data_IF_045026925905
#
_entry.id   IF_045026925905
#
_cell.length_a   1.000
_cell.length_b   1.000
_cell.length_c   1.000
_cell.angle_alpha   90.00
_cell.angle_beta   90.00
_cell.angle_gamma   90.00
#
_symmetry.space_group_name_H-M   'P 1'
#
loop_
_entity.id
_entity.type
_entity.pdbx_description
1 polymer ?
#
# COMPACT_ATOMS: atom_id res chain seq x y z
N UNK A 1 15.06 29.21 -5.09
CA UNK A 1 15.08 28.35 -4.22
C UNK A 1 14.84 27.06 -5.15
N UNK A 2 15.95 26.16 -5.05
CA UNK A 2 16.18 24.77 -5.48
C UNK A 2 15.33 23.55 -4.83
N UNK A 3 14.86 23.01 -4.80
CA UNK A 3 14.09 21.38 -4.26
C UNK A 3 15.16 20.49 -4.90
N UNK A 4 15.62 19.87 -4.43
CA UNK A 4 16.18 18.21 -5.47
C UNK A 4 16.82 17.41 -4.67
N UNK A 5 17.46 16.27 -4.89
CA UNK A 5 18.24 15.57 -4.01
C UNK A 5 19.40 16.24 -3.85
N UNK A 6 20.08 15.60 -2.68
CA UNK A 6 21.78 15.93 -2.40
C UNK A 6 22.72 14.43 -3.20
N UNK A 7 23.80 15.03 -3.36
CA UNK A 7 24.53 14.08 -3.80
C UNK A 7 24.42 12.26 -3.45
N UNK A 8 24.34 12.38 -2.40
CA UNK A 8 24.10 11.32 -1.70
C UNK A 8 22.71 10.02 -2.20
N UNK A 9 21.79 10.66 -2.13
CA UNK A 9 20.40 10.76 -2.63
C UNK A 9 20.35 10.19 -4.24
N UNK A 10 21.10 11.45 -4.58
CA UNK A 10 21.26 11.19 -6.23
C UNK A 10 22.37 9.69 -6.46
N UNK A 11 23.14 9.97 -5.97
CA UNK A 11 23.60 8.29 -6.16
C UNK A 11 23.09 7.23 -5.63
N UNK A 12 22.25 7.26 -4.62
CA UNK A 12 22.03 5.82 -4.12
C UNK A 12 19.99 5.71 -5.47
N UNK A 13 19.87 6.79 -5.40
CA UNK A 13 19.15 6.62 -6.67
C UNK A 13 19.44 5.97 -7.80
N UNK A 14 20.71 5.92 -8.51
CA UNK A 14 20.79 5.41 -9.74
C UNK A 14 21.51 3.95 -9.03
N UNK A 15 22.06 3.91 -8.18
CA UNK A 15 22.16 2.62 -7.27
C UNK A 15 21.18 1.50 -7.73
N UNK A 16 19.92 2.09 -6.81
CA UNK A 16 18.80 1.35 -6.88
C UNK A 16 18.23 0.82 -8.71
N UNK A 17 18.07 2.27 -8.97
CA UNK A 17 18.02 1.84 -10.48
C UNK A 17 18.50 0.72 -11.53
N UNK A 18 19.74 0.68 -11.03
CA UNK A 18 20.70 -0.19 -11.78
C UNK A 18 20.59 -1.19 -10.83
N UNK A 19 20.06 -1.66 -9.47
CA UNK A 19 20.03 -2.56 -9.28
C UNK A 19 18.60 -3.23 -9.53
N UNK A 20 17.73 -2.39 -9.51
CA UNK A 20 16.09 -2.91 -10.21
C UNK A 20 16.24 -3.20 -11.91
N UNK A 21 17.00 -2.65 -12.39
CA UNK A 21 17.05 -3.56 -13.85
C UNK A 21 17.69 -4.88 -13.53
N UNK A 22 18.99 -5.07 -13.03
CA UNK A 22 19.24 -5.91 -12.79
C UNK A 22 17.90 -7.06 -12.32
N UNK A 23 17.47 -6.55 -11.56
CA UNK A 23 16.29 -7.60 -10.33
C UNK A 23 15.39 -8.09 -11.64
N UNK A 24 14.82 -6.99 -12.36
CA UNK A 24 13.38 -7.09 -13.00
C UNK A 24 13.96 -7.59 -14.23
N UNK A 25 14.05 -8.78 -14.69
CA UNK A 25 14.17 -8.91 -15.70
C UNK A 25 12.75 -9.51 -16.74
N UNK A 26 13.02 -9.25 -18.07
CA UNK A 26 11.48 -9.75 -18.96
C UNK A 26 10.61 -10.89 -18.16
N UNK A 27 11.72 -12.05 -18.39
CA UNK A 27 10.98 -13.48 -17.40
C UNK A 27 10.40 -13.21 -16.09
N UNK A 28 11.25 -12.04 -14.77
CA UNK A 28 10.47 -11.94 -13.98
C UNK A 28 9.09 -11.10 -13.69
N UNK A 29 9.23 -10.09 -14.85
CA UNK A 29 8.12 -9.49 -15.13
C UNK A 29 6.97 -10.21 -15.51
N UNK A 30 7.42 -10.90 -16.82
CA UNK A 30 6.16 -11.72 -17.13
C UNK A 30 5.11 -12.63 -15.82
N UNK A 31 6.36 -13.37 -14.98
CA UNK A 31 6.25 -14.02 -13.95
C UNK A 31 5.01 -13.32 -13.26
N UNK A 32 5.08 -11.92 -12.94
CA UNK A 32 4.68 -11.32 -11.78
C UNK A 32 3.23 -10.54 -12.24
N UNK A 33 3.23 -10.99 -13.56
CA UNK A 33 1.59 -9.75 -14.55
C UNK A 33 1.04 -11.34 -15.31
N UNK A 34 1.64 -12.43 -15.44
CA UNK A 34 0.94 -13.90 -15.57
C UNK A 34 0.18 -14.29 -14.22
N UNK A 35 -1.16 -15.17 -14.72
CA UNK A 35 -2.00 -15.89 -14.20
C UNK A 35 -2.78 -14.94 -13.73
N UNK A 36 -3.95 -16.23 -12.83
CA UNK A 36 -4.98 -15.21 -11.88
C UNK A 36 -4.73 -14.69 -10.64
N UNK A 37 -3.43 -14.80 -10.12
CA UNK A 37 -3.32 -14.58 -8.82
C UNK A 37 -2.80 -12.51 -9.04
N UNK A 38 -2.94 -12.11 -7.61
CA UNK A 38 -3.11 -10.63 -7.37
C UNK A 38 -1.35 -10.30 -8.19
N UNK A 39 -0.67 -10.96 -7.92
CA UNK A 39 0.64 -11.20 -8.12
C UNK A 39 1.61 -11.97 -8.65
N UNK A 40 1.37 -12.52 -9.69
CA UNK A 40 1.08 -13.83 -10.77
C UNK A 40 1.30 -14.70 -10.25
N UNK A 41 1.52 -15.82 -11.22
CA UNK A 41 1.44 -17.05 -10.57
C UNK A 41 2.72 -17.72 -9.98
N UNK A 42 2.69 -18.72 -9.07
CA UNK A 42 3.64 -19.74 -8.32
C UNK A 42 4.52 -18.82 -7.28
N UNK A 43 5.45 -19.15 -7.37
CA UNK A 43 6.86 -18.16 -5.99
C UNK A 43 7.19 -17.12 -6.63
N UNK A 44 7.19 -16.08 -7.62
CA UNK A 44 8.08 -15.15 -8.56
C UNK A 44 7.72 -13.91 -7.38
N UNK A 45 6.70 -13.80 -6.63
CA UNK A 45 6.67 -12.86 -5.90
C UNK A 45 7.72 -12.71 -4.28
N UNK A 46 7.41 -13.86 -4.24
CA UNK A 46 8.28 -14.43 -2.72
C UNK A 46 9.96 -14.47 -3.14
N UNK A 47 9.88 -15.16 -4.70
CA UNK A 47 12.00 -15.04 -4.95
C UNK A 47 12.20 -13.43 -4.83
N UNK A 48 11.39 -12.18 -5.94
CA UNK A 48 11.81 -11.29 -5.75
C UNK A 48 11.89 -10.39 -4.30
N UNK A 49 11.27 -10.75 -3.85
CA UNK A 49 10.99 -9.57 -2.01
C UNK A 49 12.31 -10.79 -1.73
N UNK A 50 12.08 -11.73 -1.61
CA UNK A 50 13.41 -12.48 -0.64
C UNK A 50 14.84 -12.32 -1.45
N UNK A 51 15.06 -11.74 -2.80
CA UNK A 51 15.82 -11.02 -3.22
C UNK A 51 16.25 -9.61 -3.02
N UNK A 52 15.22 -8.94 -2.76
CA UNK A 52 15.81 -7.81 -2.15
C UNK A 52 15.81 -8.00 -0.37
N UNK A 53 15.48 -8.92 0.10
CA UNK A 53 16.09 -8.67 1.94
C UNK A 53 16.98 -9.34 1.72
N UNK A 54 17.50 -10.48 0.99
CA UNK A 54 18.84 -10.45 0.90
C UNK A 54 20.06 -9.91 0.86
N UNK A 55 19.65 -8.86 -0.19
CA UNK A 55 20.47 -7.89 -0.97
C UNK A 55 20.23 -6.15 0.05
N UNK A 56 19.71 -6.86 1.40
CA UNK A 56 19.62 -5.59 2.71
C UNK A 56 18.87 -4.43 2.66
N UNK A 57 17.69 -4.28 0.84
CA UNK A 57 17.13 -3.01 0.30
C UNK A 57 15.51 -2.97 1.59
N UNK A 58 15.12 -3.73 1.68
CA UNK A 58 13.56 -3.91 2.10
C UNK A 58 13.31 -3.12 3.47
N UNK A 59 14.46 -2.93 4.43
CA UNK A 59 14.34 -2.63 5.61
C UNK A 59 15.69 -1.41 5.71
N UNK A 60 15.65 -0.52 4.66
CA UNK A 60 16.48 0.48 4.79
C UNK A 60 16.34 1.52 5.60
N UNK A 61 15.07 2.45 6.41
CA UNK A 61 14.68 3.25 7.29
C UNK A 61 14.75 2.69 8.44
N UNK A 62 14.71 1.20 8.62
CA UNK A 62 15.02 0.31 10.14
C UNK A 62 16.09 0.52 11.38
N UNK A 63 15.97 0.96 12.13
CA UNK A 63 17.28 0.23 12.77
C UNK A 63 18.34 -0.96 12.93
N UNK A 64 19.50 -0.64 13.04
CA UNK A 64 20.29 -1.88 12.84
C UNK A 64 19.81 -3.26 13.36
N UNK A 65 19.40 -2.94 14.56
CA UNK A 65 19.28 -4.07 15.37
C UNK A 65 18.55 -4.65 15.14
N UNK A 66 17.12 -4.48 13.78
CA UNK A 66 16.11 -5.52 13.20
C UNK A 66 16.46 -5.83 11.73
N UNK A 67 17.88 -5.25 11.53
CA UNK A 67 18.38 -5.66 10.17
C UNK A 67 18.19 -4.68 9.21
N UNK A 68 17.85 -3.28 9.74
CA UNK A 68 17.50 -2.17 9.05
C UNK A 68 19.43 -1.71 8.88
N UNK A 69 19.43 -0.30 8.25
CA UNK A 69 20.36 0.52 7.62
C UNK A 69 20.47 1.81 8.64
N UNK A 70 19.52 2.13 9.40
CA UNK A 70 19.44 3.24 10.01
C UNK A 70 19.30 4.52 9.12
N UNK A 71 18.70 4.49 7.73
CA UNK A 71 18.82 5.05 6.69
C UNK A 71 17.73 6.37 6.96
N UNK A 72 17.69 7.24 5.96
CA UNK A 72 16.43 8.02 6.40
C UNK A 72 15.63 7.99 5.73
N UNK A 73 14.23 8.60 6.06
CA UNK A 73 12.83 8.24 5.15
C UNK A 73 12.63 8.77 4.07
N UNK A 74 13.65 9.65 3.75
CA UNK A 74 14.02 10.52 2.30
C UNK A 74 14.41 8.80 1.52
N UNK A 75 15.76 8.24 1.69
CA UNK A 75 16.05 7.30 1.29
C UNK A 75 15.42 6.36 1.25
N UNK A 76 14.41 6.05 1.89
CA UNK A 76 13.82 4.82 2.13
C UNK A 76 12.21 5.01 0.96
N UNK A 77 12.17 6.60 0.93
CA UNK A 77 11.07 7.11 -0.17
C UNK A 77 12.04 6.93 -1.66
N UNK A 78 13.07 6.84 -2.29
CA UNK A 78 13.82 7.19 -3.10
C UNK A 78 13.46 5.42 -3.41
N UNK A 79 13.95 4.43 -2.02
CA UNK A 79 13.47 2.96 -2.65
C UNK A 79 12.36 2.74 -3.49
N UNK A 80 11.35 3.13 -2.73
CA UNK A 80 9.88 2.75 -2.87
C UNK A 80 9.51 3.33 -4.18
N UNK A 81 10.01 4.99 -4.77
CA UNK A 81 10.03 5.06 -6.28
C UNK A 81 11.00 4.29 -7.16
N UNK A 82 11.57 4.11 -7.19
CA UNK A 82 12.69 3.30 -8.08
C UNK A 82 12.11 2.15 -7.73
N UNK A 83 11.21 1.23 -7.11
CA UNK A 83 10.98 -0.07 -6.82
C UNK A 83 9.45 0.26 -8.11
N UNK A 84 9.07 1.23 -7.64
CA UNK A 84 7.84 1.03 -8.36
C UNK A 84 7.80 1.39 -10.15
N UNK A 85 8.75 2.62 -10.19
CA UNK A 85 9.06 2.61 -11.94
C UNK A 85 9.73 1.49 -12.39
N UNK A 86 10.43 0.38 -11.84
CA UNK A 86 10.92 -0.97 -12.11
C UNK A 86 9.90 -2.08 -11.96
N UNK A 87 8.49 -1.49 -11.35
CA UNK A 87 7.31 -2.84 -11.35
C UNK A 87 7.79 -3.70 -10.00
N UNK A 88 8.67 -4.07 -9.58
CA UNK A 88 9.33 -4.38 -8.51
C UNK A 88 8.04 -4.88 -7.62
N UNK A 89 7.72 -5.62 -7.00
CA UNK A 89 6.79 -5.80 -5.78
C UNK A 89 6.95 -5.90 -4.45
N UNK A 90 7.42 -4.59 -3.64
CA UNK A 90 7.78 -4.25 -2.34
C UNK A 90 6.62 -4.77 -1.73
N UNK A 91 6.70 -5.76 -0.53
CA UNK A 91 5.71 -5.89 0.65
C UNK A 91 5.60 -4.57 1.41
N UNK A 92 4.57 -4.26 0.76
CA UNK A 92 4.14 -2.90 1.51
C UNK A 92 3.51 -2.20 2.81
N UNK A 93 2.40 -3.57 2.86
CA UNK A 93 1.74 -3.48 3.94
C UNK A 93 2.44 -4.15 5.07
N UNK A 94 3.11 -5.19 4.63
CA UNK A 94 4.13 -5.70 5.79
C UNK A 94 5.77 -5.20 6.23
N UNK A 95 6.22 -4.50 5.55
CA UNK A 95 7.21 -3.46 5.65
C UNK A 95 6.85 -2.07 6.29
N UNK A 96 5.63 -1.46 5.77
CA UNK A 96 5.33 -0.06 6.05
C UNK A 96 3.97 -0.23 7.13
N UNK A 97 3.63 -1.14 7.31
CA UNK A 97 2.55 -1.05 8.68
C UNK A 97 3.12 -1.64 9.64
N UNK A 98 2.84 -2.99 9.27
CA UNK A 98 2.87 -4.07 10.23
C UNK A 98 4.72 -3.72 11.23
N UNK A 99 5.37 -3.98 10.16
CA UNK A 99 6.57 -3.90 11.33
C UNK A 99 7.16 -2.64 11.95
N UNK A 100 6.78 -1.97 11.33
CA UNK A 100 6.88 -0.67 12.26
C UNK A 100 5.71 -0.61 13.69
N UNK A 101 5.02 -1.05 13.56
CA UNK A 101 3.61 -1.55 14.38
C UNK A 101 4.58 -2.57 15.53
N UNK A 102 4.89 -3.56 15.13
CA UNK A 102 5.59 -4.45 16.45
C UNK A 102 6.92 -3.59 16.78
N UNK A 103 7.94 -2.85 16.07
CA UNK A 103 8.58 -2.23 16.44
C UNK A 103 8.36 -1.60 17.94
N UNK A 104 7.07 -0.72 17.50
CA UNK A 104 6.95 -0.27 18.91
C UNK A 104 5.84 -0.66 20.04
N UNK A 105 5.18 -1.74 19.70
CA UNK A 105 4.58 -2.16 20.55
C UNK A 105 4.56 -3.74 20.81
N UNK A 106 5.17 -4.58 20.07
CA UNK A 106 5.47 -5.57 19.86
C UNK A 106 6.13 -6.32 21.47
N UNK A 107 5.73 -7.42 21.81
CA UNK A 107 6.94 -8.06 22.78
C UNK A 107 8.42 -8.34 22.20
N UNK A 108 9.27 -8.26 23.61
CA UNK A 108 10.79 -8.24 22.62
C UNK A 108 10.90 -9.80 21.77
N UNK A 109 10.26 -10.63 22.29
CA UNK A 109 10.46 -12.52 21.35
C UNK A 109 9.24 -11.84 20.01
N UNK A 110 8.54 -11.42 19.79
CA UNK A 110 7.78 -11.15 18.85
C UNK A 110 9.07 -9.96 18.13
N UNK A 111 9.14 -9.22 18.27
CA UNK A 111 10.45 -8.54 17.66
C UNK A 111 11.36 -9.11 17.28
N UNK A 112 12.03 -10.07 17.72
CA UNK A 112 13.08 -10.91 17.62
C UNK A 112 13.02 -12.28 16.97
N UNK A 113 11.34 -12.50 16.87
CA UNK A 113 10.98 -13.62 16.13
C UNK A 113 10.52 -13.04 14.67
N UNK A 114 9.51 -11.78 14.61
CA UNK A 114 9.24 -11.33 12.70
C UNK A 114 10.03 -10.56 12.46
N UNK A 115 10.62 -9.16 13.13
CA UNK A 115 11.37 -8.32 12.53
C UNK A 115 12.42 -8.33 11.39
N UNK A 116 13.46 -9.81 11.73
CA UNK A 116 14.77 -9.74 11.22
C UNK A 116 14.28 -10.65 10.21
N UNK A 117 12.97 -11.77 10.07
CA UNK A 117 12.65 -12.25 9.06
C UNK A 117 11.94 -11.50 7.87
N UNK A 118 11.34 -10.50 8.08
CA UNK A 118 10.71 -9.83 7.09
C UNK A 118 11.64 -9.34 6.38
N UNK A 119 12.59 -8.15 7.49
CA UNK A 119 13.87 -7.61 6.64
C UNK A 119 14.42 -8.61 5.67
N UNK A 120 14.19 -9.91 5.83
CA UNK A 120 15.09 -10.81 5.02
C UNK A 120 14.11 -10.57 4.09
N UNK A 121 12.96 -10.28 3.76
CA UNK A 121 11.76 -10.86 3.09
C UNK A 121 11.39 -12.54 3.08
N UNK A 122 11.37 -12.82 4.20
CA UNK A 122 11.13 -14.28 4.24
C UNK A 122 9.67 -14.27 5.24
N UNK A 123 9.40 -13.63 5.36
CA UNK A 123 7.70 -13.69 6.26
C UNK A 123 6.84 -11.90 5.31
N UNK A 124 5.50 -12.75 5.28
CA UNK A 124 4.73 -11.77 4.88
C UNK A 124 3.32 -11.68 5.88
N UNK A 125 3.01 -10.32 5.59
CA UNK A 125 1.58 -10.06 6.56
C UNK A 125 0.33 -9.74 5.56
N UNK A 126 -0.79 -10.56 5.81
CA UNK A 126 -1.89 -9.70 4.81
C UNK A 126 -2.51 -8.48 6.32
N UNK A 127 -3.75 -8.37 5.77
CA UNK A 127 -4.06 -7.09 6.96
C UNK A 127 -5.85 -8.00 7.21
N UNK A 128 -6.19 -8.03 7.98
CA UNK A 128 -7.51 -8.79 8.21
C UNK A 128 -8.49 -7.62 9.31
N UNK A 129 -8.65 -6.26 8.31
CA UNK A 129 -9.54 -5.19 9.16
C UNK A 129 -10.93 -5.54 8.64
N UNK A 130 -11.40 -5.11 7.54
CA UNK A 130 -12.76 -4.78 7.44
C UNK A 130 -13.70 -6.05 7.19
N UNK A 131 -14.75 -5.73 7.61
CA UNK A 131 -15.80 -6.93 7.42
C UNK A 131 -16.74 -6.32 6.52
N UNK A 132 -17.83 -7.16 6.68
CA UNK A 132 -18.80 -6.99 5.43
C UNK A 132 -19.69 -6.21 5.99
N UNK A 133 -19.93 -6.00 7.18
CA UNK A 133 -20.46 -4.78 7.94
C UNK A 133 -19.75 -3.72 8.65
N UNK A 134 -18.48 -3.88 8.43
CA UNK A 134 -17.85 -2.88 9.23
C UNK A 134 -16.40 -2.67 8.50
N UNK A 135 -16.49 -1.35 6.95
CA UNK A 135 -15.53 -0.65 6.29
C UNK A 135 -15.32 0.32 6.92
N UNK A 136 -16.05 1.62 6.34
CA UNK A 136 -15.74 2.86 6.89
C UNK A 136 -15.80 3.35 8.40
N UNK A 137 -16.67 2.39 9.05
CA UNK A 137 -17.11 2.66 10.60
C UNK A 137 -16.19 1.14 10.92
N UNK A 138 -15.03 1.21 11.12
CA UNK A 138 -13.89 0.10 11.26
C UNK A 138 -14.04 -0.37 12.61
N UNK A 139 -14.20 0.70 13.80
CA UNK A 139 -14.45 0.40 14.74
C UNK A 139 -15.84 -0.58 15.55
N UNK A 140 -16.88 -0.70 14.48
CA UNK A 140 -18.25 -1.36 14.55
C UNK A 140 -17.64 -3.09 14.40
N UNK A 141 -16.48 -3.45 14.14
CA UNK A 141 -15.81 -4.72 13.84
C UNK A 141 -16.40 -5.41 15.10
N UNK A 142 -16.83 -6.96 14.70
CA UNK A 142 -17.82 -7.93 15.33
C UNK A 142 -17.25 -9.27 15.30
N UNK A 143 -15.50 -9.71 14.52
CA UNK A 143 -14.83 -11.19 14.67
C UNK A 143 -14.57 -10.40 15.86
N UNK A 144 -14.66 -11.88 17.00
CA UNK A 144 -14.12 -12.04 18.19
C UNK A 144 -12.70 -12.76 18.33
N UNK A 145 -12.85 -12.63 19.07
CA UNK A 145 -11.13 -13.26 20.39
C UNK A 145 -11.82 -13.20 21.68
N UNK A 146 -12.06 -14.63 21.99
CA UNK A 146 -12.70 -14.72 23.47
C UNK A 146 -10.98 -15.70 24.11
N UNK A 147 -11.09 -15.00 25.31
CA UNK A 147 -9.64 -16.00 25.81
C UNK A 147 -10.47 -17.40 26.45
N UNK A 148 -9.78 -18.57 26.03
CA UNK A 148 -9.73 -19.84 26.87
C UNK A 148 -8.45 -20.12 27.52
N UNK A 149 -8.36 -20.13 28.56
CA UNK A 149 -7.41 -20.51 29.46
C UNK A 149 -5.95 -19.68 28.49
N UNK A 150 -4.96 -20.21 28.04
CA UNK A 150 -3.85 -19.65 27.57
C UNK A 150 -4.13 -19.27 25.87
N UNK A 151 -5.35 -19.27 25.20
CA UNK A 151 -5.35 -19.33 24.11
C UNK A 151 -6.52 -17.77 24.15
N UNK A 152 -6.40 -17.95 22.88
CA UNK A 152 -7.36 -16.75 22.57
C UNK A 152 -8.10 -17.98 21.02
N UNK A 153 -9.56 -17.86 21.49
CA UNK A 153 -10.25 -18.85 20.22
C UNK A 153 -11.07 -17.48 19.81
N UNK A 154 -10.90 -17.37 18.50
CA UNK A 154 -11.02 -16.72 16.94
C UNK A 154 -12.36 -16.95 16.17
N UNK A 155 -13.49 -16.41 16.15
CA UNK A 155 -14.60 -16.51 15.60
C UNK A 155 -14.97 -15.32 14.91
N UNK A 156 -15.62 -15.01 13.17
CA UNK A 156 -15.88 -13.92 12.63
C UNK A 156 -15.19 -14.37 11.20
N UNK A 157 -15.26 -13.15 10.10
CA UNK A 157 -14.76 -13.30 8.80
C UNK A 157 -14.50 -11.62 8.33
N UNK A 158 -13.68 -11.50 7.82
CA UNK A 158 -12.99 -10.46 7.45
C UNK A 158 -13.01 -10.40 5.58
N UNK A 159 -12.65 -9.14 5.14
CA UNK A 159 -13.71 -8.82 3.13
C UNK A 159 -12.17 -7.94 3.11
N UNK A 160 -11.63 -7.53 2.34
CA UNK A 160 -10.91 -7.47 1.55
C UNK A 160 -9.23 -7.30 1.77
N UNK A 161 -9.32 -8.40 2.41
CA UNK A 161 -7.80 -9.23 2.85
C UNK A 161 -7.14 -9.48 1.66
N UNK A 162 -6.28 -8.51 0.91
CA UNK A 162 -5.28 -8.71 -0.34
C UNK A 162 -4.22 -9.30 -0.13
N UNK A 163 -3.30 -9.91 -0.78
CA UNK A 163 -2.00 -10.81 -0.82
C UNK A 163 -2.17 -11.81 0.04
N UNK A 164 -3.17 -12.66 0.96
CA UNK A 164 -3.63 -13.76 1.41
C UNK A 164 -2.73 -15.03 1.26
N UNK A 165 -3.12 -15.12 0.10
CA UNK A 165 -2.57 -16.33 -0.92
C UNK A 165 -0.74 -16.33 -0.55
N UNK A 166 -0.58 -15.47 -0.16
CA UNK A 166 1.07 -15.01 -0.24
C UNK A 166 1.60 -14.79 1.34
N UNK A 167 0.78 -14.61 2.03
CA UNK A 167 1.04 -14.70 3.67
C UNK A 167 1.12 -15.76 4.39
N UNK A 168 2.30 -15.58 5.58
CA UNK A 168 2.42 -16.44 6.34
C UNK A 168 1.68 -15.97 7.77
N UNK A 169 1.33 -14.75 7.55
CA UNK A 169 0.10 -14.57 8.86
C UNK A 169 -1.01 -13.67 8.56
N UNK A 170 -1.90 -13.42 9.44
CA UNK A 170 -3.04 -12.38 9.51
C UNK A 170 -2.92 -11.09 10.32
N UNK A 171 -2.22 -10.27 10.38
CA UNK A 171 -2.66 -8.92 11.08
C UNK A 171 -3.78 -8.76 11.53
N UNK A 172 -4.42 -9.22 12.36
CA UNK A 172 -5.79 -8.87 12.53
C UNK A 172 -6.50 -8.18 13.71
N UNK A 173 -7.43 -7.20 13.16
CA UNK A 173 -7.98 -6.46 13.99
C UNK A 173 -9.66 -7.45 14.45
N UNK A 174 -9.40 -7.60 16.07
CA UNK A 174 -10.71 -8.47 16.49
C UNK A 174 -11.03 -7.77 18.03
N UNK A 175 -12.36 -8.09 18.28
CA UNK A 175 -13.08 -7.40 19.65
C UNK A 175 -12.73 -8.36 20.27
N UNK A 176 -12.33 -8.08 21.67
CA UNK A 176 -11.88 -8.93 22.97
C UNK A 176 -13.27 -8.76 24.46
N UNK A 177 -13.70 -7.42 23.98
CA UNK A 177 -14.42 -6.75 24.75
C UNK A 177 -16.03 -6.74 24.02
N UNK A 178 -16.63 -7.62 23.71
CA UNK A 178 -17.77 -7.30 22.96
C UNK A 178 -19.18 -6.36 23.31
N UNK A 179 -18.95 -6.38 25.22
CA UNK A 179 -19.43 -5.24 25.75
C UNK A 179 -19.57 -3.72 25.40
N UNK A 180 -18.77 -3.55 24.83
CA UNK A 180 -18.05 -2.25 24.25
C UNK A 180 -18.87 -1.86 22.56
N UNK A 181 -19.97 -2.68 22.22
CA UNK A 181 -20.45 -2.38 21.36
C UNK A 181 -21.94 -2.58 21.65
N UNK A 182 -22.29 -2.84 23.08
CA UNK A 182 -23.49 -2.14 23.46
C UNK A 182 -24.33 -0.25 23.92
N UNK A 183 -25.17 -0.57 23.70
CA UNK A 183 -25.40 1.14 23.97
C UNK A 183 -25.25 1.23 24.93
N UNK A 184 -24.00 2.63 24.78
CA UNK A 184 -23.37 3.55 25.86
C UNK A 184 -21.97 2.64 25.75
N UNK A 185 -21.70 1.46 25.24
CA UNK A 185 -20.42 1.35 24.46
C UNK A 185 -19.37 2.48 24.02
N UNK A 186 -17.75 2.44 24.51
CA UNK A 186 -17.24 2.88 23.55
C UNK A 186 -16.23 1.84 22.65
N UNK A 187 -17.19 1.53 21.64
CA UNK A 187 -16.80 0.58 20.61
C UNK A 187 -14.88 1.10 20.00
N UNK A 188 -14.45 2.32 20.35
CA UNK A 188 -13.38 1.60 19.60
C UNK A 188 -11.95 1.35 20.80
N UNK A 189 -12.80 1.14 22.40
CA UNK A 189 -11.99 0.20 23.30
C UNK A 189 -12.95 -1.94 23.16
N UNK A 190 -11.98 -2.10 23.39
CA UNK A 190 -12.09 -3.83 23.51
C UNK A 190 -11.50 -4.37 21.49
N UNK A 191 -11.27 -3.89 21.23
CA UNK A 191 -10.18 -4.12 20.23
C UNK A 191 -8.91 -4.24 20.66
N UNK A 192 -8.40 -5.51 19.98
CA UNK A 192 -7.11 -5.65 20.12
C UNK A 192 -6.75 -6.46 18.85
N UNK A 193 -5.06 -6.62 18.62
CA UNK A 193 -4.62 -6.76 17.48
C UNK A 193 -3.87 -7.82 17.54
N UNK A 194 -3.86 -9.22 16.80
CA UNK A 194 -3.58 -10.28 17.08
C UNK A 194 -2.98 -10.65 15.68
N UNK A 195 -1.66 -11.76 16.06
CA UNK A 195 -0.82 -12.10 15.11
C UNK A 195 -1.34 -13.64 14.72
N UNK A 196 -2.12 -13.87 13.26
CA UNK A 196 -3.03 -15.27 13.07
C UNK A 196 -2.30 -15.86 12.19
N UNK A 197 -2.10 -17.28 12.27
CA UNK A 197 -0.90 -18.33 11.45
C UNK A 197 -1.92 -18.34 10.17
N UNK A 198 -1.79 -18.84 9.07
CA UNK A 198 -2.59 -18.60 7.85
C UNK A 198 -2.17 -19.92 8.39
N UNK A 199 -1.98 -21.02 8.29
CA UNK A 199 -2.52 -22.16 8.46
C UNK A 199 -2.99 -22.87 9.52
N UNK A 200 -3.73 -21.57 10.42
CA UNK A 200 -3.39 -22.32 11.51
C UNK A 200 -5.29 -23.00 11.30
N UNK A 201 -5.57 -24.43 12.28
CA UNK A 201 -6.72 -25.05 11.85
C UNK A 201 -8.06 -24.01 12.41
N UNK A 202 -9.02 -24.14 10.71
CA UNK A 202 -10.08 -23.19 11.14
C UNK A 202 -9.70 -21.88 10.56
N UNK A 203 -8.74 -21.70 9.93
CA UNK A 203 -8.75 -20.82 8.94
C UNK A 203 -9.26 -20.81 7.85
N UNK A 204 -9.33 -20.06 7.02
CA UNK A 204 -9.74 -20.21 5.44
C UNK A 204 -10.21 -18.92 4.79
N UNK A 205 -9.74 -19.01 3.28
CA UNK A 205 -10.35 -17.78 2.76
C UNK A 205 -10.55 -18.33 1.23
N UNK A 206 -11.90 -16.98 0.61
CA UNK A 206 -12.00 -17.36 -0.71
C UNK A 206 -11.74 -15.78 -1.40
N UNK A 207 -11.11 -16.41 -2.69
CA UNK A 207 -10.94 -15.26 -3.74
C UNK A 207 -12.08 -14.40 -3.85
N UNK A 208 -11.66 -12.83 -4.29
CA UNK A 208 -12.69 -12.17 -4.95
C UNK A 208 -12.57 -11.51 -5.75
N UNK A 209 -12.64 -11.79 -7.06
CA UNK A 209 -11.86 -11.33 -8.19
C UNK A 209 -12.78 -9.72 -8.79
N UNK A 210 -11.73 -8.67 -8.38
CA UNK A 210 -12.55 -7.44 -8.84
C UNK A 210 -12.32 -7.12 -9.99
N UNK A 211 -13.27 -6.00 -10.41
CA UNK A 211 -13.26 -4.88 -11.17
C UNK A 211 -11.85 -4.24 -11.69
N UNK A 212 -10.88 -4.23 -10.93
CA UNK A 212 -9.67 -3.41 -11.09
C UNK A 212 -8.43 -4.22 -11.46
N UNK A 213 -9.00 -6.05 -11.58
CA UNK A 213 -7.95 -7.23 -12.07
C UNK A 213 -6.84 -7.19 -10.93
N UNK A 214 -7.44 -6.45 -9.99
CA UNK A 214 -6.07 -6.90 -8.93
C UNK A 214 -7.29 -7.79 -7.74
N UNK A 215 -6.98 -9.07 -7.44
CA UNK A 215 -7.50 -9.76 -6.54
C UNK A 215 -7.60 -9.29 -4.94
N UNK A 216 -8.58 -9.90 -4.54
CA UNK A 216 -8.92 -9.44 -2.64
C UNK A 216 -9.11 -11.18 -2.38
N UNK A 217 -9.35 -11.36 -0.89
CA UNK A 217 -10.00 -12.27 -0.80
C UNK A 217 -11.05 -11.74 0.73
N UNK A 218 -11.83 -12.57 0.35
CA UNK A 218 -12.94 -13.13 2.07
C UNK A 218 -12.00 -13.52 3.24
N UNK A 219 -11.70 -13.91 4.20
CA UNK A 219 -11.26 -14.87 5.37
C UNK A 219 -12.01 -15.17 6.54
N UNK A 220 -12.04 -16.15 6.70
CA UNK A 220 -12.94 -16.84 7.79
C UNK A 220 -12.51 -17.33 9.15
N UNK A 221 -12.75 -16.92 10.14
CA UNK A 221 -12.02 -17.77 11.04
C UNK A 221 -13.43 -18.49 12.12
N UNK A 222 -12.92 -20.16 12.40
CA UNK A 222 -13.91 -20.51 12.76
C UNK A 222 -13.09 -21.60 13.87
N UNK A 223 -13.03 -20.96 15.17
CA UNK A 223 -12.95 -21.24 16.36
C UNK A 223 -10.88 -21.55 15.93
N UNK A 224 -10.79 -20.63 15.62
CA UNK A 224 -9.15 -20.61 15.17
C UNK A 224 -8.25 -20.26 16.48
N UNK A 225 -7.41 -20.42 16.62
CA UNK A 225 -6.73 -20.71 18.78
C UNK A 225 -5.37 -20.45 17.83
N UNK A 226 -5.45 -19.37 18.75
CA UNK A 226 -3.95 -19.01 18.68
C UNK A 226 -3.80 -18.78 20.49
N UNK A 227 -2.09 -18.64 20.30
CA UNK A 227 -1.65 -18.02 22.25
C UNK A 227 -2.06 -16.72 22.47
N UNK A 228 -2.12 -16.89 23.30
CA UNK A 228 -2.06 -15.47 24.13
C UNK A 228 -1.17 -13.91 24.00
N UNK A 229 -0.01 -15.01 23.98
CA UNK A 229 1.34 -14.30 23.09
C UNK A 229 0.95 -13.58 21.93
N UNK A 230 0.13 -13.61 21.11
CA UNK A 230 -0.17 -13.72 19.73
C UNK A 230 -0.46 -12.24 19.55
N UNK A 231 -1.47 -11.55 20.73
CA UNK A 231 -1.57 -10.39 21.26
C UNK A 231 -0.36 -9.23 20.92
N UNK A 232 -0.63 -7.99 19.99
CA UNK A 232 0.22 -7.28 19.94
C UNK A 232 -0.03 -5.79 20.81
N UNK A 233 0.66 -5.42 21.76
CA UNK A 233 0.08 -3.75 22.84
C UNK A 233 -0.44 -4.38 23.88
N UNK A 234 -1.42 -3.86 24.28
CA UNK A 234 -2.45 -4.33 25.42
C UNK A 234 -4.01 -4.87 24.99
N UNK A 235 -4.47 -5.50 25.54
CA UNK A 235 -5.85 -6.35 25.36
C UNK A 235 -6.37 -4.99 25.72
N UNK A 236 -7.87 -4.98 24.02
CA UNK A 236 -8.50 -3.99 24.47
C UNK A 236 -7.90 -2.47 23.82
N UNK A 237 -6.43 -2.43 23.89
CA UNK A 237 -5.57 -1.00 23.21
C UNK A 237 -5.33 -1.29 21.86
N UNK A 238 -5.78 -2.26 20.73
CA UNK A 238 -5.51 -1.90 19.27
C UNK A 238 -5.87 -0.96 18.74
N UNK A 239 -7.25 -0.20 19.29
CA UNK A 239 -7.31 1.29 18.48
C UNK A 239 -6.45 2.09 18.13
N UNK A 240 -5.56 2.69 18.72
CA UNK A 240 -4.32 3.36 18.55
C UNK A 240 -3.10 2.86 17.95
N UNK A 241 -3.33 1.60 17.61
CA UNK A 241 -2.17 0.50 16.23
C UNK A 241 -2.87 0.63 15.17
N UNK A 242 -4.18 0.68 15.24
CA UNK A 242 -4.73 0.42 13.72
C UNK A 242 -4.46 1.70 13.28
N UNK A 243 -4.88 2.99 14.42
CA UNK A 243 -5.06 4.72 13.70
C UNK A 243 -3.58 5.33 13.13
N UNK A 244 -2.60 4.68 13.97
CA UNK A 244 -0.93 4.88 13.80
C UNK A 244 -0.40 4.26 12.48
N UNK A 245 -1.33 2.92 12.06
CA UNK A 245 -0.86 2.22 10.99
C UNK A 245 -1.36 3.03 9.77
N UNK A 246 -2.77 3.08 9.89
CA UNK A 246 -2.99 4.00 8.90
C UNK A 246 -2.43 5.47 8.42
N UNK A 247 -1.68 5.96 9.53
CA UNK A 247 -1.96 7.46 9.04
C UNK A 247 0.25 6.89 7.92
N UNK A 248 0.62 5.90 8.60
CA UNK A 248 2.04 5.54 7.73
C UNK A 248 1.38 4.76 6.22
N UNK A 249 0.43 4.19 6.35
CA UNK A 249 0.37 3.52 4.99
C UNK A 249 -0.03 4.61 3.69
N UNK A 250 -1.30 5.34 4.33
CA UNK A 250 -1.97 6.78 3.16
C UNK A 250 -0.53 7.23 2.80
N UNK A 251 0.46 7.40 3.24
CA UNK A 251 1.73 8.54 2.54
C UNK A 251 2.63 7.61 1.66
N UNK A 252 2.74 6.01 1.69
CA UNK A 252 3.30 5.09 1.01
C UNK A 252 2.37 5.04 -0.21
N UNK A 253 0.54 4.91 -0.13
CA UNK A 253 -0.07 4.31 -1.27
C UNK A 253 -0.12 5.56 -2.21
N UNK A 254 0.45 6.66 -1.99
CA UNK A 254 0.75 7.65 -2.85
C UNK A 254 1.46 8.11 -3.27
N UNK A 255 2.84 7.01 -4.45
CA UNK A 255 4.27 7.62 -4.95
C UNK A 255 3.65 8.31 -6.32
N UNK A 256 4.09 8.97 -7.07
CA UNK A 256 4.37 9.62 -8.00
C UNK A 256 4.22 9.28 -8.77
N UNK A 257 5.58 7.79 -8.86
CA UNK A 257 6.60 7.09 -9.28
C UNK A 257 5.59 6.46 -11.01
N UNK A 258 4.44 5.91 -10.54
CA UNK A 258 4.04 5.58 -11.68
C UNK A 258 3.52 5.81 -12.27
N UNK A 259 2.44 7.28 -12.08
CA UNK A 259 2.44 8.37 -12.75
C UNK A 259 3.31 8.93 -13.72
N UNK A 260 4.32 9.05 -13.17
CA UNK A 260 5.51 9.43 -14.06
C UNK A 260 5.92 8.67 -15.04
N UNK A 261 5.54 7.20 -14.63
CA UNK A 261 6.30 6.26 -15.74
C UNK A 261 5.33 6.41 -16.90
N UNK A 262 4.44 6.07 -16.37
CA UNK A 262 3.48 6.19 -17.28
C UNK A 262 3.10 7.59 -18.27
N UNK A 263 3.38 8.77 -18.00
CA UNK A 263 3.39 10.23 -18.30
C UNK A 263 4.86 9.80 -19.35
N UNK A 264 5.60 9.58 -18.78
CA UNK A 264 7.10 9.80 -19.59
C UNK A 264 6.91 8.41 -21.31
N UNK A 265 5.75 7.22 -20.77
CA UNK A 265 5.94 6.45 -21.64
C UNK A 265 4.94 7.32 -22.76
N UNK A 266 3.80 7.76 -22.07
CA UNK A 266 2.88 8.54 -23.07
C UNK A 266 3.27 9.59 -23.98
N UNK A 267 4.35 10.21 -23.29
CA UNK A 267 4.92 11.29 -23.99
C UNK A 267 5.75 10.51 -25.47
N UNK A 268 6.49 9.71 -24.98
CA UNK A 268 7.55 8.95 -26.12
C UNK A 268 6.84 8.64 -27.13
N UNK A 269 5.71 7.77 -27.01
CA UNK A 269 4.91 7.01 -27.76
C UNK A 269 3.57 8.61 -28.98
N UNK A 270 3.79 9.61 -27.89
CA UNK A 270 2.81 10.59 -29.27
C UNK A 270 3.78 11.42 -29.57
N UNK A 271 5.05 11.18 -29.34
CA UNK A 271 6.27 11.91 -30.30
C UNK A 271 6.61 11.10 -31.88
N UNK A 272 5.91 9.60 -31.46
CA UNK A 272 6.59 8.91 -32.62
C UNK A 272 5.10 8.26 -33.02
N UNK A 273 4.28 8.23 -32.87
CA UNK A 273 2.61 8.30 -33.26
C UNK A 273 2.06 9.47 -34.52
N UNK A 274 1.97 8.75 -35.32
CA UNK A 274 1.14 9.93 -36.17
C UNK A 274 0.00 9.38 -37.46
N UNK A 275 -0.87 10.79 -36.74
CA UNK A 275 -2.59 10.51 -37.19
C UNK A 275 -2.25 10.51 -38.55
N UNK A 276 -4.01 10.20 -39.12
CA UNK A 276 -3.90 9.56 -40.10
C UNK A 276 -3.92 10.82 -41.40
N UNK A 277 -3.48 11.98 -40.79
CA UNK A 277 -3.24 13.14 -42.03
C UNK A 277 -1.38 13.39 -41.39
N UNK A 278 -0.64 12.31 -41.29
CA UNK A 278 0.64 12.63 -41.04
C UNK A 278 1.24 13.65 -40.18
N UNK A 279 0.46 14.18 -39.06
CA UNK A 279 1.20 15.08 -38.12
C UNK A 279 1.21 14.26 -36.88
N UNK A 280 1.84 14.13 -36.13
CA UNK A 280 2.69 13.33 -34.97
C UNK A 280 1.31 13.49 -33.92
N UNK A 281 0.80 12.62 -32.81
CA UNK A 281 -0.07 13.15 -31.47
C UNK A 281 0.42 14.03 -31.10
N UNK A 282 1.90 14.39 -30.37
CA UNK A 282 2.24 15.49 -29.63
C UNK A 282 1.89 16.86 -30.28
N UNK A 283 1.86 16.95 -31.60
CA UNK A 283 1.61 18.18 -31.97
C UNK A 283 0.37 19.10 -32.00
N UNK A 284 -0.77 17.90 -31.48
CA UNK A 284 -2.18 18.40 -31.82
C UNK A 284 -2.34 19.24 -29.83
N UNK A 285 -2.86 20.36 -30.25
CA UNK A 285 -2.43 21.31 -28.77
C UNK A 285 -3.11 20.43 -27.64
N UNK A 286 -4.23 20.27 -27.52
CA UNK A 286 -4.74 19.29 -26.49
C UNK A 286 -4.34 18.59 -26.06
N UNK A 287 -3.57 17.54 -26.85
CA UNK A 287 -2.32 16.54 -26.23
C UNK A 287 -1.42 17.57 -25.49
N UNK A 288 -0.93 18.52 -26.04
CA UNK A 288 0.09 18.99 -24.75
C UNK A 288 -0.56 19.63 -23.65
N UNK A 289 -1.57 20.06 -23.83
CA UNK A 289 -2.48 20.58 -22.81
C UNK A 289 -2.51 19.77 -21.26
N UNK A 290 -3.45 18.12 -22.11
CA UNK A 290 -3.28 17.08 -21.16
C UNK A 290 -2.00 16.78 -20.66
N UNK A 291 -0.64 16.68 -21.58
CA UNK A 291 0.46 15.56 -20.72
C UNK A 291 0.98 17.15 -19.61
N UNK A 292 0.78 18.29 -19.73
CA UNK A 292 1.69 19.21 -19.33
C UNK A 292 0.42 19.11 -17.97
N UNK A 293 -0.67 19.07 -18.09
CA UNK A 293 -1.62 19.23 -16.69
C UNK A 293 -0.91 17.64 -15.86
N UNK A 294 -0.65 16.82 -16.69
CA UNK A 294 -0.34 15.53 -15.81
C UNK A 294 0.90 15.72 -14.89
N UNK A 295 1.72 17.02 -16.12
CA UNK A 295 3.40 16.85 -15.49
C UNK A 295 3.55 18.04 -14.44
N UNK A 296 2.52 18.73 -14.40
CA UNK A 296 2.29 19.53 -13.26
C UNK A 296 1.52 19.05 -12.18
N UNK A 297 1.03 18.46 -11.89
CA UNK A 297 0.62 17.37 -10.72
C UNK A 297 1.33 16.46 -10.37
N UNK A 298 2.31 15.68 -11.22
CA UNK A 298 2.67 15.10 -10.87
C UNK A 298 4.18 15.59 -9.87
N UNK A 299 4.59 16.61 -10.37
CA UNK A 299 5.59 17.72 -9.61
C UNK A 299 5.17 17.99 -8.43
N UNK A 300 4.04 18.41 -7.90
CA UNK A 300 3.13 18.75 -6.83
C UNK A 300 3.11 17.35 -6.06
N UNK A 301 2.99 16.42 -6.15
CA UNK A 301 2.32 15.07 -5.71
C UNK A 301 4.04 14.72 -5.05
N UNK A 302 5.46 14.95 -5.56
CA UNK A 302 6.60 14.74 -5.33
C UNK A 302 7.09 15.66 -4.24
N UNK A 303 6.79 16.81 -4.47
CA UNK A 303 7.01 17.85 -3.16
C UNK A 303 6.24 17.37 -2.33
N UNK A 304 4.78 17.53 -2.31
CA UNK A 304 4.32 16.58 -0.62
C UNK A 304 5.00 15.52 -0.32
N UNK A 305 4.99 14.36 -0.86
CA UNK A 305 5.98 13.71 -0.65
C UNK A 305 7.47 13.49 -0.31
N UNK A 306 8.17 14.51 -0.84
CA UNK A 306 9.31 14.95 0.12
C UNK A 306 9.43 16.01 1.18
N UNK A 307 8.00 16.60 1.27
CA UNK A 307 8.17 17.59 2.51
C UNK A 307 7.53 16.19 3.56
N UNK A 308 7.14 15.36 3.59
CA UNK A 308 6.31 14.30 4.64
C UNK A 308 7.67 13.58 4.93
N UNK A 309 8.48 13.11 3.81
CA UNK A 309 9.74 12.09 4.06
C UNK A 309 10.88 13.26 5.14
N UNK A 310 11.09 14.71 4.67
CA UNK A 310 11.77 15.67 4.78
C UNK A 310 11.40 15.68 6.74
N UNK A 311 10.00 16.05 6.60
CA UNK A 311 9.42 15.82 8.21
C UNK A 311 10.20 14.95 9.16
N UNK A 312 10.03 13.73 8.84
CA UNK A 312 10.16 12.58 9.61
C UNK A 312 12.25 12.06 9.25
N UNK A 313 13.18 12.59 8.59
CA UNK A 313 14.01 12.28 8.16
C UNK A 313 14.79 13.20 9.43
N UNK A 314 13.73 14.42 9.39
CA UNK A 314 14.30 15.59 10.45
C UNK A 314 13.85 14.95 12.88
N UNK A 315 13.46 13.60 12.33
CA UNK A 315 13.03 13.52 13.49
C UNK A 315 11.64 13.62 14.28
N UNK A 316 11.08 14.15 13.15
CA UNK A 316 9.48 14.99 13.24
C UNK A 316 8.51 13.64 12.77
N UNK A 317 7.00 13.81 13.43
CA UNK A 317 5.98 13.24 12.83
C UNK A 317 5.25 13.88 11.45
N UNK A 318 4.60 13.16 10.62
CA UNK A 318 3.94 13.94 10.04
C UNK A 318 2.84 14.16 10.24
N UNK A 319 2.32 15.18 9.99
CA UNK A 319 0.64 15.34 10.62
C UNK A 319 -0.25 14.62 10.51
N UNK A 320 -1.47 13.89 11.18
CA UNK A 320 -2.48 13.07 10.23
C UNK A 320 -3.32 13.68 9.08
N UNK A 321 -3.18 15.27 9.38
CA UNK A 321 -3.91 16.06 8.45
C UNK A 321 -2.84 16.22 7.13
N UNK A 322 -1.67 16.03 6.71
CA UNK A 322 -0.55 16.08 6.19
C UNK A 322 -0.93 14.70 5.16
N UNK A 323 -1.25 13.44 6.19
CA UNK A 323 -1.01 11.98 5.41
C UNK A 323 -2.23 11.70 4.97
N UNK A 324 -3.18 12.55 5.17
CA UNK A 324 -4.99 12.68 4.62
C UNK A 324 -4.60 13.57 3.42
N UNK A 325 -3.96 14.59 3.51
CA UNK A 325 -4.22 15.58 2.36
C UNK A 325 -4.07 14.96 1.23
N UNK A 326 -2.29 14.09 1.20
CA UNK A 326 -1.26 13.51 0.45
C UNK A 326 -2.16 12.25 -0.19
N UNK A 327 -2.73 11.44 0.65
CA UNK A 327 -3.78 10.31 0.18
C UNK A 327 -4.80 11.11 -0.43
N UNK A 328 -5.98 11.95 -0.27
CA UNK A 328 -6.81 12.66 -1.30
C UNK A 328 -6.38 13.10 -2.49
N UNK A 329 -5.50 13.86 -2.72
CA UNK A 329 -4.41 14.28 -3.54
C UNK A 329 -4.00 13.15 -4.64
N UNK A 330 -3.17 12.30 -4.03
CA UNK A 330 -2.42 11.91 -4.89
C UNK A 330 -3.88 10.52 -5.43
N UNK A 331 -4.18 9.97 -4.99
CA UNK A 331 -5.35 8.90 -4.77
C UNK A 331 -6.23 9.70 -6.36
N UNK A 332 -6.65 10.74 -6.43
CA UNK A 332 -8.11 11.59 -6.74
C UNK A 332 -7.14 12.17 -8.45
N UNK A 333 -6.09 12.21 -7.95
CA UNK A 333 -4.61 13.04 -9.23
C UNK A 333 -4.67 11.02 -9.81
N UNK A 334 -4.23 10.34 -9.15
CA UNK A 334 -3.81 9.11 -10.01
C UNK A 334 -5.46 8.70 -11.13
N UNK A 335 -6.31 8.84 -10.53
CA UNK A 335 -7.51 8.63 -11.46
C UNK A 335 -7.57 9.53 -12.64
N UNK A 336 -7.32 10.56 -12.53
CA UNK A 336 -7.56 11.85 -13.38
C UNK A 336 -6.04 11.57 -14.39
N UNK A 337 -5.21 11.22 -13.98
CA UNK A 337 -3.53 11.25 -14.78
C UNK A 337 -4.06 10.11 -15.59
N UNK A 338 -4.58 9.04 -15.37
CA UNK A 338 -4.64 7.77 -16.32
C UNK A 338 -5.58 8.20 -17.29
N UNK A 339 -6.47 8.76 -16.79
CA UNK A 339 -7.88 9.11 -17.73
C UNK A 339 -7.14 10.39 -18.79
N UNK A 340 -7.01 11.05 -18.49
CA UNK A 340 -6.22 12.04 -19.24
C UNK A 340 -4.95 11.33 -20.25
N UNK A 341 -4.16 10.36 -19.61
CA UNK A 341 -3.15 9.71 -20.46
C UNK A 341 -3.87 9.06 -21.72
N UNK A 342 -4.71 7.78 -20.85
CA UNK A 342 -6.01 7.02 -22.10
C UNK A 342 -6.60 7.86 -23.43
N UNK A 343 -7.37 9.76 -22.80
CA UNK A 343 -7.16 10.50 -23.70
C UNK A 343 -6.87 10.68 -25.16
N UNK A 344 -5.44 10.57 -24.34
CA UNK A 344 -3.68 11.33 -25.38
C UNK A 344 -3.61 9.79 -26.21
N UNK A 345 -3.75 8.44 -25.74
CA UNK A 345 -3.33 7.45 -26.78
C UNK A 345 -5.06 7.29 -27.59
N UNK A 346 -5.97 7.68 -27.26
CA UNK A 346 -7.20 7.25 -27.73
C UNK A 346 -7.89 5.87 -27.27
N UNK A 347 -8.86 5.48 -28.33
CA UNK A 347 -9.60 4.53 -27.71
C UNK A 347 -9.06 2.74 -27.80
N UNK A 348 -7.50 2.94 -28.53
CA UNK A 348 -6.83 2.08 -28.22
C UNK A 348 -6.21 1.71 -26.60
N UNK A 349 -6.17 2.35 -25.95
CA UNK A 349 -6.16 2.61 -24.88
C UNK A 349 -6.99 1.63 -23.88
N UNK A 350 -8.06 1.72 -24.08
CA UNK A 350 -9.05 0.68 -23.51
C UNK A 350 -8.61 -0.79 -23.52
N UNK A 351 -7.68 -1.11 -24.24
CA UNK A 351 -7.70 -2.73 -24.30
C UNK A 351 -6.62 -2.84 -23.64
N UNK A 352 -7.03 -4.49 -23.17
CA UNK A 352 -6.40 -4.91 -21.79
C UNK A 352 -4.77 -5.43 -22.47
N UNK A 353 -3.86 -5.31 -21.55
CA UNK A 353 -2.63 -6.33 -21.88
C UNK A 353 -3.00 -7.68 -22.44
N UNK A 354 -2.09 -7.92 -23.87
CA UNK A 354 -2.33 -8.99 -24.67
C UNK A 354 -3.27 -8.96 -25.45
N UNK A 355 -3.77 -7.93 -25.54
CA UNK A 355 -4.90 -7.57 -26.69
C UNK A 355 -3.98 -7.39 -28.26
N UNK A 356 -4.63 -7.67 -29.32
CA UNK A 356 -4.19 -7.17 -29.98
C UNK A 356 -4.40 -5.57 -30.45
N UNK A 357 -3.26 -4.82 -31.08
CA UNK A 357 -3.59 -3.44 -31.11
C UNK A 357 -3.34 -2.49 -29.94
N UNK A 358 -3.15 -3.17 -28.39
CA UNK A 358 -3.32 -2.56 -27.30
C UNK A 358 -1.73 -1.47 -27.03
N UNK A 359 -2.01 -0.31 -27.34
CA UNK A 359 -0.64 0.71 -26.98
C UNK A 359 -0.28 0.62 -25.47
N UNK A 360 1.15 0.64 -25.56
CA UNK A 360 1.91 0.54 -24.12
C UNK A 360 1.29 -0.48 -23.37
N UNK A 361 1.44 -2.12 -23.78
CA UNK A 361 1.05 -3.05 -23.09
C UNK A 361 0.08 -3.32 -22.95
N UNK A 362 -0.87 -2.62 -23.11
CA UNK A 362 -2.57 -2.20 -22.02
C UNK A 362 -2.30 -1.71 -20.70
N UNK A 363 -0.94 -0.94 -20.34
CA UNK A 363 -1.10 -0.46 -19.15
C UNK A 363 -2.02 0.38 -18.45
N UNK A 364 -2.30 1.66 -19.57
CA UNK A 364 -2.73 2.79 -18.85
C UNK A 364 -4.43 2.24 -18.37
N UNK A 365 -5.04 1.20 -19.15
CA UNK A 365 -6.35 0.63 -18.58
C UNK A 365 -6.17 -0.10 -17.86
N UNK A 366 -5.40 -0.79 -17.41
CA UNK A 366 -5.22 -1.44 -16.21
C UNK A 366 -4.70 -0.73 -14.71
N UNK A 367 -4.00 0.91 -15.11
CA UNK A 367 -3.67 1.08 -14.02
C UNK A 367 -4.88 1.94 -13.74
N UNK A 368 -5.89 2.69 -14.69
CA UNK A 368 -7.30 3.38 -14.79
C UNK A 368 -7.85 2.47 -13.73
N UNK A 369 -8.30 1.29 -13.99
CA UNK A 369 -9.18 0.99 -13.32
C UNK A 369 -8.37 0.49 -11.57
N UNK A 370 -7.09 -0.18 -11.59
CA UNK A 370 -6.42 -0.30 -10.09
C UNK A 370 -6.20 1.45 -9.30
N UNK A 371 -6.53 2.37 -9.86
CA UNK A 371 -6.66 3.58 -9.28
C UNK A 371 -7.74 3.90 -8.87
N UNK A 372 -9.19 3.18 -8.98
CA UNK A 372 -10.15 3.53 -8.66
C UNK A 372 -9.76 3.11 -6.75
N UNK A 373 -9.42 1.69 -6.87
CA UNK A 373 -9.56 1.53 -4.95
C UNK A 373 -9.16 2.29 -4.77
N UNK A 374 -8.06 2.80 -4.28
CA UNK A 374 -7.06 3.77 -3.96
C UNK A 374 -8.02 5.01 -3.22
N UNK A 375 -9.14 5.26 -3.93
CA UNK A 375 -10.29 6.63 -3.19
C UNK A 375 -10.77 6.30 -1.89
N UNK A 376 -10.61 4.63 -1.83
CA UNK A 376 -11.87 4.27 -0.61
C UNK A 376 -10.68 3.30 0.57
N UNK A 377 -9.74 2.54 -0.44
CA UNK A 377 -8.79 1.73 0.54
C UNK A 377 -7.90 2.14 1.58
N UNK A 378 -7.14 2.32 2.61
CA UNK A 378 -6.76 2.95 3.41
C UNK A 378 -7.62 4.57 4.49
N UNK A 379 -8.60 3.99 4.26
CA UNK A 379 -10.17 4.55 4.42
C UNK A 379 -10.40 5.85 3.47
N UNK A 380 -11.80 5.94 3.48
CA UNK A 380 -12.51 6.51 2.00
C UNK A 380 -12.02 8.05 1.97
N UNK A 381 -11.74 8.90 1.15
CA UNK A 381 -11.52 9.97 0.39
C UNK A 381 -12.19 11.30 1.47
N UNK A 382 -13.88 11.00 1.70
CA UNK A 382 -14.44 11.44 2.74
C UNK A 382 -14.05 11.86 3.99
N UNK A 383 -13.78 10.54 4.44
CA UNK A 383 -13.19 10.62 6.07
C UNK A 383 -11.77 11.18 5.73
N UNK A 384 -10.97 11.11 4.94
CA UNK A 384 -9.63 11.69 5.14
C UNK A 384 -9.77 13.57 4.92
N UNK A 385 -11.20 13.94 4.54
CA UNK A 385 -10.92 15.43 4.47
C UNK A 385 -12.15 15.18 5.60
N UNK A 386 -12.47 14.79 6.41
CA UNK A 386 -13.34 14.90 7.62
C UNK A 386 -11.91 15.35 8.82
N UNK A 387 -10.86 13.93 8.62
CA UNK A 387 -9.50 14.17 9.17
C UNK A 387 -8.98 15.38 8.78
N UNK A 388 -8.64 16.50 7.75
CA UNK A 388 -8.11 17.49 6.92
C UNK A 388 -8.91 18.45 8.10
N UNK A 389 -10.40 18.27 8.13
CA UNK A 389 -11.47 19.56 8.34
C UNK A 389 -10.96 19.60 10.18
N UNK A 390 -11.19 18.52 10.84
CA UNK A 390 -10.71 18.40 12.10
C UNK A 390 -9.21 18.96 12.61
N UNK A 391 -8.30 18.22 12.28
CA UNK A 391 -7.22 18.12 12.55
C UNK A 391 -6.48 19.82 12.53
N UNK A 392 -6.41 20.07 10.67
CA UNK A 392 -5.86 21.00 10.24
C UNK A 392 -6.58 22.54 10.19
N UNK A 393 -8.00 22.37 10.19
CA UNK A 393 -8.66 24.09 9.82
C UNK A 393 -9.40 24.44 11.55
N UNK A 394 -9.03 23.17 12.25
CA UNK A 394 -9.90 23.20 13.65
C UNK A 394 -11.62 23.25 13.27
N UNK A 395 -12.17 22.80 12.54
CA UNK A 395 -13.66 22.49 12.61
C UNK A 395 -14.46 21.28 13.54
N UNK A 396 -15.27 21.42 13.58
CA UNK A 396 -16.15 20.92 15.07
C UNK A 396 -16.15 19.52 14.58
N UNK A 397 -16.02 18.53 15.20
CA UNK A 397 -16.17 16.90 14.87
C UNK A 397 -18.23 16.92 14.71
N UNK A 398 -18.47 16.66 13.45
CA UNK A 398 -19.99 15.73 13.01
C UNK A 398 -20.15 14.42 13.79
N UNK A 399 -21.17 14.92 15.20
CA UNK A 399 -21.32 13.24 15.64
C UNK A 399 -22.12 12.89 14.33
N UNK A 400 -21.89 11.30 14.22
CA UNK A 400 -22.57 10.67 12.63
C UNK A 400 -22.94 9.84 14.16
#
# INVERSE_FOLDING_TARGET
>A
MRIAYNDQQAELRRELRDYFSGLMTDERRAALTGGDGELGEGDAYRDVVAQMGADGWLALGWPTEFGGQNRSMMDQLIFTDEAAIAGAPVPFLTINSVAPTIMNYGSDEQKAYFLPRIAAGKLHFSIGYSEPGAGTDLAALRTTAVRDGDDYVINGQKMWTSLVAYADYIWLACRTDPSTLEPGGKKHKGISMLIVPTDAEGFSYTPVHTMSGVDTSATYYQDVRVPTSSIVGEEGGGWPLVTNQLNHERVALCSAAPIQTALRETVAWAQQTKTGDGHRVIDAQWVQQNLARVHAKVEFLKLINWKIASVASSGGSPSPADASATKVYGTEFATEAYRLLMEVVGPAATLRTGSTGAHLNGRLERYQRTSLILTFGGGTNEIQRDIIAMLALGLPHQRR
#
